data_IF_059290468239
#
_entry.id   IF_059290468239
#
_cell.length_a   1.000
_cell.length_b   1.000
_cell.length_c   1.000
_cell.angle_alpha   90.00
_cell.angle_beta   90.00
_cell.angle_gamma   90.00
#
_symmetry.space_group_name_H-M   'P 1'
#
loop_
_entity.id
_entity.type
_entity.pdbx_description
1 polymer ?
#
# COMPACT_ATOMS: atom_id res chain seq x y z
N UNK A 1 1.66 -25.98 28.44
CA UNK A 1 0.89 -26.04 27.02
C UNK A 1 0.21 -25.69 26.83
N UNK A 2 0.49 -25.19 24.93
CA UNK A 2 -0.06 -24.07 24.63
C UNK A 2 -1.36 -24.71 24.41
N UNK A 3 -2.52 -23.65 24.49
CA UNK A 3 -3.67 -24.02 24.62
C UNK A 3 -3.86 -24.51 23.21
N UNK A 4 -4.68 -25.63 23.02
CA UNK A 4 -4.87 -26.29 21.31
C UNK A 4 -6.49 -25.83 21.20
N UNK A 5 -6.89 -25.12 22.40
CA UNK A 5 -8.75 -24.77 22.58
C UNK A 5 -8.90 -23.20 21.52
N UNK A 6 -9.74 -22.98 20.73
CA UNK A 6 -10.41 -22.45 19.73
C UNK A 6 -11.57 -22.12 20.31
N UNK A 7 -12.09 -20.77 20.49
CA UNK A 7 -13.43 -20.40 21.55
C UNK A 7 -14.22 -20.07 20.63
N UNK A 8 -14.98 -20.85 19.72
CA UNK A 8 -16.30 -20.01 18.53
C UNK A 8 -17.18 -19.52 19.55
N UNK A 9 -17.75 -18.20 18.77
CA UNK A 9 -18.44 -17.20 19.89
C UNK A 9 -19.27 -16.59 18.28
N UNK A 10 -20.31 -16.18 18.54
CA UNK A 10 -21.42 -15.32 17.74
C UNK A 10 -21.79 -14.55 18.75
N UNK A 11 -21.77 -12.78 18.94
CA UNK A 11 -22.17 -12.03 19.12
C UNK A 11 -23.51 -11.82 18.65
N UNK A 12 -24.65 -11.19 18.97
CA UNK A 12 -25.43 -10.83 18.26
C UNK A 12 -25.63 -9.32 16.95
N UNK A 13 -25.78 -10.10 16.30
CA UNK A 13 -25.40 -8.71 15.01
C UNK A 13 -24.40 -9.08 14.09
N UNK A 14 -23.78 -10.18 15.01
CA UNK A 14 -21.93 -10.42 14.28
C UNK A 14 -22.14 -11.40 13.53
N UNK A 15 -21.06 -11.78 12.35
CA UNK A 15 -20.57 -12.80 11.82
C UNK A 15 -19.79 -13.80 13.33
N UNK A 16 -20.48 -15.26 12.41
CA UNK A 16 -19.36 -16.21 13.78
C UNK A 16 -18.17 -16.19 13.31
N UNK A 17 -17.12 -15.94 14.35
CA UNK A 17 -15.68 -15.84 14.88
C UNK A 17 -15.47 -16.54 16.03
N UNK A 18 -13.94 -16.55 15.79
CA UNK A 18 -13.03 -18.04 16.70
C UNK A 18 -12.05 -16.79 17.61
N UNK A 19 -11.73 -17.24 19.09
CA UNK A 19 -10.75 -16.77 19.54
C UNK A 19 -9.80 -17.49 19.55
N UNK A 20 -8.64 -17.34 19.02
CA UNK A 20 -7.19 -17.92 19.02
C UNK A 20 -6.16 -17.10 19.57
N UNK A 21 -5.45 -16.89 21.00
CA UNK A 21 -4.03 -16.71 21.64
C UNK A 21 -4.62 -15.10 21.64
N UNK A 22 -6.07 -15.11 22.13
CA UNK A 22 -6.65 -13.52 21.98
C UNK A 22 -6.95 -12.57 20.79
N UNK A 23 -6.86 -13.25 19.75
CA UNK A 23 -7.07 -12.58 18.28
C UNK A 23 -7.97 -13.14 18.10
N UNK A 24 -9.39 -11.98 17.41
CA UNK A 24 -10.58 -12.95 16.54
C UNK A 24 -10.16 -13.29 15.56
N UNK A 25 -10.06 -14.71 15.07
CA UNK A 25 -10.29 -15.20 13.76
C UNK A 25 -11.52 -15.67 13.37
N UNK A 26 -11.41 -15.94 11.61
CA UNK A 26 -12.26 -16.56 11.09
C UNK A 26 -12.62 -18.02 11.71
N UNK A 27 -13.94 -18.51 11.65
CA UNK A 27 -14.14 -19.55 12.39
C UNK A 27 -13.78 -20.84 11.97
N UNK A 28 -13.03 -20.93 10.27
CA UNK A 28 -12.02 -21.93 9.81
C UNK A 28 -10.74 -22.28 9.89
N UNK A 29 -10.38 -21.26 10.86
CA UNK A 29 -8.93 -20.89 11.10
C UNK A 29 -8.53 -22.14 12.90
N UNK A 30 -7.50 -22.78 12.33
CA UNK A 30 -6.80 -23.64 13.34
C UNK A 30 -5.62 -22.86 14.15
N UNK A 31 -5.16 -22.87 15.84
CA UNK A 31 -4.49 -22.40 16.16
C UNK A 31 -2.94 -23.11 16.02
N UNK A 32 -3.04 -23.82 15.78
CA UNK A 32 -1.76 -24.73 15.07
C UNK A 32 -1.01 -23.86 13.89
N UNK A 33 -2.64 -23.99 12.75
CA UNK A 33 -1.37 -23.08 11.71
C UNK A 33 -1.41 -21.44 11.50
N UNK A 34 -2.18 -20.61 12.45
CA UNK A 34 -2.26 -19.61 12.63
C UNK A 34 -0.64 -19.33 13.41
N UNK A 35 -0.54 -20.33 14.35
CA UNK A 35 0.92 -19.98 14.99
C UNK A 35 1.99 -20.69 14.33
N UNK A 36 1.94 -21.26 13.26
CA UNK A 36 3.33 -21.89 12.54
C UNK A 36 3.46 -20.90 11.20
N UNK A 37 2.15 -20.25 10.94
CA UNK A 37 2.47 -19.38 9.76
C UNK A 37 2.96 -17.97 10.71
N UNK A 38 2.99 -17.51 11.84
CA UNK A 38 3.36 -16.54 12.00
C UNK A 38 5.46 -16.50 12.69
N UNK A 39 5.04 -17.79 12.41
CA UNK A 39 6.77 -18.29 12.86
C UNK A 39 7.41 -19.05 12.01
N UNK A 40 7.18 -19.14 10.57
CA UNK A 40 7.04 -19.58 9.34
C UNK A 40 8.75 -18.62 8.86
N UNK A 41 9.80 -19.20 8.52
CA UNK A 41 10.61 -18.82 7.93
C UNK A 41 10.89 -18.87 6.32
N UNK A 42 10.64 -17.61 5.85
CA UNK A 42 10.53 -17.27 4.45
C UNK A 42 12.03 -17.88 3.72
N UNK A 43 11.62 -18.28 2.49
CA UNK A 43 12.78 -18.56 1.46
C UNK A 43 13.06 -17.94 0.25
N UNK A 44 14.29 -17.26 -0.07
CA UNK A 44 14.47 -16.06 -1.01
C UNK A 44 13.92 -15.88 -2.07
N UNK A 45 13.09 -17.39 -2.53
CA UNK A 45 12.51 -17.54 -3.94
C UNK A 45 10.76 -17.11 -3.73
N UNK A 46 10.74 -17.28 -2.66
CA UNK A 46 8.86 -17.05 -1.96
C UNK A 46 8.31 -15.65 -2.40
N UNK A 47 7.37 -15.26 -3.17
CA UNK A 47 6.48 -14.34 -3.13
C UNK A 47 5.12 -14.46 -2.33
N UNK A 48 5.07 -13.36 -1.28
CA UNK A 48 4.26 -13.27 -1.11
C UNK A 48 3.22 -11.55 -1.12
N UNK A 49 1.68 -12.75 -1.35
CA UNK A 49 0.85 -11.25 -1.78
C UNK A 49 0.34 -10.72 -0.52
N UNK A 50 0.16 -9.60 -0.23
CA UNK A 50 -0.17 -8.85 1.06
C UNK A 50 -1.32 -7.97 0.92
N UNK A 51 -2.40 -8.21 1.58
CA UNK A 51 -3.21 -7.32 1.41
C UNK A 51 -4.45 -7.47 3.09
N UNK A 52 -4.70 -6.68 2.80
CA UNK A 52 -6.51 -6.04 4.22
C UNK A 52 -7.43 -6.86 2.92
N UNK A 53 -7.87 -7.74 3.85
CA UNK A 53 -9.07 -8.54 3.07
C UNK A 53 -9.81 -7.77 2.01
N UNK A 54 -9.86 -8.16 0.55
CA UNK A 54 -10.81 -7.51 -0.25
C UNK A 54 -10.36 -6.09 -0.98
N UNK A 55 -8.84 -6.52 -0.30
CA UNK A 55 -8.10 -5.40 -1.44
C UNK A 55 -7.79 -5.71 -2.93
N UNK A 56 -8.40 -6.83 -3.72
CA UNK A 56 -7.87 -7.12 -5.05
C UNK A 56 -6.79 -8.59 -4.86
N UNK A 57 -6.97 -9.18 -3.46
CA UNK A 57 -5.81 -10.70 -3.29
C UNK A 57 -6.37 -11.57 -4.54
N UNK A 58 -7.42 -11.89 -4.40
CA UNK A 58 -7.27 -12.86 -5.87
C UNK A 58 -6.94 -12.74 -6.73
N UNK A 59 -7.43 -11.02 -7.79
CA UNK A 59 -6.33 -10.83 -8.68
C UNK A 59 -5.25 -10.66 -9.10
N UNK A 60 -4.64 -10.33 -7.95
CA UNK A 60 -2.70 -10.36 -8.04
C UNK A 60 -2.48 -11.75 -7.57
N UNK A 61 -3.41 -12.67 -7.14
CA UNK A 61 -2.69 -14.19 -7.12
C UNK A 61 -3.04 -14.82 -8.45
N UNK A 62 -3.74 -14.41 -9.29
CA UNK A 62 -4.19 -15.01 -10.54
C UNK A 62 -3.17 -14.35 -11.50
N UNK A 63 -2.45 -13.17 -11.51
CA UNK A 63 -1.93 -12.74 -12.50
C UNK A 63 -0.30 -13.16 -11.71
N UNK A 64 -0.16 -13.15 -10.71
CA UNK A 64 1.46 -14.13 -10.25
C UNK A 64 1.62 -15.37 -10.59
N UNK A 65 0.14 -15.88 -10.66
CA UNK A 65 -0.12 -17.55 -11.09
C UNK A 65 0.57 -17.55 -12.27
N UNK A 66 -0.36 -17.00 -13.51
CA UNK A 66 0.01 -16.84 -14.73
C UNK A 66 1.58 -16.53 -14.71
N UNK A 67 2.33 -15.48 -14.33
CA UNK A 67 3.72 -15.22 -14.63
C UNK A 67 4.59 -16.32 -14.04
N UNK A 68 4.08 -16.78 -12.95
CA UNK A 68 5.20 -17.79 -12.25
C UNK A 68 4.93 -19.57 -13.11
N UNK A 69 3.93 -19.53 -13.45
CA UNK A 69 3.50 -21.14 -13.50
C UNK A 69 3.17 -21.53 -15.19
N UNK A 70 2.84 -20.36 -16.10
CA UNK A 70 2.94 -20.13 -17.26
C UNK A 70 1.75 -21.10 -17.92
N UNK A 71 2.26 -22.66 -18.76
CA UNK A 71 1.46 -23.12 -19.28
C UNK A 71 1.46 -24.21 -18.48
N UNK A 72 1.50 -24.15 -16.82
CA UNK A 72 0.77 -25.24 -16.05
C UNK A 72 -0.68 -24.15 -15.51
N UNK A 73 -0.32 -23.03 -15.63
CA UNK A 73 -1.48 -22.49 -15.16
C UNK A 73 -2.98 -22.69 -16.14
N UNK A 74 -4.21 -23.73 -15.60
CA UNK A 74 -5.72 -23.50 -16.35
C UNK A 74 -6.45 -24.35 -15.35
N UNK A 75 -7.74 -24.61 -15.71
CA UNK A 75 -8.89 -24.93 -14.98
C UNK A 75 -8.10 -26.66 -14.61
N UNK A 76 -8.51 -26.93 -13.61
CA UNK A 76 -8.12 -28.38 -13.43
C UNK A 76 -8.29 -28.90 -12.05
N UNK A 77 -8.61 -29.88 -11.49
CA UNK A 77 -8.47 -30.61 -9.77
C UNK A 77 -7.07 -30.91 -9.30
N UNK A 78 -7.38 -29.49 -8.32
CA UNK A 78 -6.02 -29.27 -7.90
C UNK A 78 -5.15 -28.17 -8.29
N UNK A 79 -5.83 -27.67 -8.83
CA UNK A 79 -5.49 -26.17 -9.51
C UNK A 79 -6.39 -24.75 -8.78
N UNK A 80 -7.04 -25.13 -7.98
CA UNK A 80 -8.09 -23.99 -7.19
C UNK A 80 -6.80 -23.34 -6.75
N UNK A 81 -6.79 -21.65 -6.63
CA UNK A 81 -6.36 -20.94 -6.26
C UNK A 81 -6.10 -20.92 -4.55
N UNK A 82 -6.67 -21.54 -3.93
CA UNK A 82 -6.22 -21.83 -2.81
C UNK A 82 -5.64 -22.97 -2.39
N UNK A 83 -5.11 -23.88 -2.68
CA UNK A 83 -4.13 -24.60 -3.09
C UNK A 83 -2.60 -24.26 -4.04
N UNK A 84 -2.85 -23.67 -4.55
CA UNK A 84 -1.76 -23.11 -5.90
C UNK A 84 -1.20 -22.03 -5.25
N UNK A 85 -1.94 -21.22 -4.64
CA UNK A 85 -1.44 -19.84 -4.05
C UNK A 85 -2.64 -20.22 -2.17
N UNK A 86 -2.34 -20.62 -1.58
CA UNK A 86 -2.15 -20.78 -0.29
C UNK A 86 -2.27 -19.48 1.00
N UNK A 87 -3.61 -19.46 1.62
CA UNK A 87 -3.19 -18.29 2.66
C UNK A 87 -2.22 -19.20 4.00
N UNK A 88 -1.36 -18.14 4.27
CA UNK A 88 -0.81 -19.06 5.29
C UNK A 88 -0.97 -19.08 6.62
N UNK A 89 -2.04 -18.39 6.92
CA UNK A 89 -2.43 -18.16 8.48
C UNK A 89 -3.78 -19.52 8.64
N UNK A 90 -4.41 -19.76 7.34
CA UNK A 90 -5.06 -20.95 7.04
C UNK A 90 -4.97 -22.56 7.33
N UNK A 91 -3.68 -22.60 6.43
CA UNK A 91 -3.38 -23.38 6.17
C UNK A 91 -1.55 -24.14 6.81
N UNK A 92 -1.25 -23.45 7.14
CA UNK A 92 0.28 -23.03 8.26
C UNK A 92 1.20 -23.59 7.20
N UNK A 93 2.30 -23.53 7.64
CA UNK A 93 3.93 -23.68 7.97
C UNK A 93 3.95 -24.83 6.52
N UNK A 94 3.63 -25.84 7.36
CA UNK A 94 4.11 -27.23 6.92
C UNK A 94 3.13 -27.56 5.72
N UNK A 95 1.73 -27.02 5.12
CA UNK A 95 1.59 -27.09 4.08
C UNK A 95 2.08 -26.00 3.16
N UNK A 96 2.80 -25.48 3.20
CA UNK A 96 3.59 -24.40 2.47
C UNK A 96 4.54 -24.65 2.03
N UNK A 97 5.63 -25.49 2.60
CA UNK A 97 6.64 -26.31 2.50
C UNK A 97 6.63 -27.52 1.23
N UNK A 98 5.16 -28.09 1.57
CA UNK A 98 4.32 -29.17 0.18
C UNK A 98 4.43 -28.48 -0.73
N UNK A 99 4.95 -27.43 -1.32
CA UNK A 99 4.19 -26.79 -2.48
C UNK A 99 5.63 -26.39 -3.42
N UNK A 100 5.05 -26.56 -4.88
CA UNK A 100 6.34 -26.67 -5.90
C UNK A 100 6.73 -24.58 -5.85
N UNK A 101 7.98 -24.75 -6.18
CA UNK A 101 8.54 -23.77 -6.06
C UNK A 101 8.46 -23.00 -7.82
N UNK A 102 8.79 -21.58 -7.22
CA UNK A 102 8.65 -20.81 -6.35
C UNK A 102 7.19 -20.76 -6.19
N UNK A 103 7.31 -20.69 -4.48
CA UNK A 103 5.92 -20.65 -3.95
C UNK A 103 5.16 -19.13 -3.71
N UNK A 104 4.10 -19.46 -4.13
CA UNK A 104 3.09 -18.37 -4.01
C UNK A 104 2.23 -18.46 -2.86
N UNK A 105 2.42 -17.25 -1.81
CA UNK A 105 1.80 -17.44 -0.80
C UNK A 105 0.86 -16.37 -0.30
N UNK A 106 -0.33 -16.67 0.18
CA UNK A 106 -1.11 -15.01 0.03
C UNK A 106 -1.09 -14.89 1.47
N UNK A 107 -1.11 -13.66 2.35
CA UNK A 107 -1.59 -13.56 3.66
C UNK A 107 -2.64 -12.18 4.06
N UNK A 108 -3.13 -12.25 4.53
CA UNK A 108 -3.42 -10.73 5.26
C UNK A 108 -2.84 -10.12 6.84
N UNK A 109 -2.01 -10.77 6.98
CA UNK A 109 -0.93 -9.96 8.25
C UNK A 109 -0.92 -8.82 8.04
N UNK A 110 -0.61 -8.05 8.80
CA UNK A 110 0.23 -6.48 9.13
C UNK A 110 1.72 -6.58 9.03
N UNK A 111 2.03 -5.87 8.84
CA UNK A 111 3.40 -5.69 8.77
C UNK A 111 4.41 -6.51 10.34
N UNK A 112 4.02 -5.94 11.13
CA UNK A 112 4.03 -6.56 12.22
C UNK A 112 4.06 -8.24 12.53
N UNK A 113 3.12 -8.73 12.18
CA UNK A 113 2.80 -10.58 12.19
C UNK A 113 3.39 -10.70 10.96
N UNK A 114 3.50 -10.64 10.29
CA UNK A 114 4.43 -10.83 8.36
C UNK A 114 5.63 -11.43 8.99
N UNK A 115 6.13 -12.59 8.26
CA UNK A 115 6.93 -13.43 8.73
C UNK A 115 7.88 -13.06 7.28
N UNK A 116 9.15 -12.97 7.95
CA UNK A 116 10.30 -11.89 7.76
C UNK A 116 11.58 -12.84 7.40
N UNK A 117 12.37 -13.05 6.34
CA UNK A 117 13.72 -13.59 6.69
C UNK A 117 14.31 -12.69 7.36
N UNK A 118 15.02 -12.38 8.83
CA UNK A 118 15.86 -11.65 8.92
C UNK A 118 17.82 -12.07 8.18
N UNK A 119 18.18 -11.30 8.44
CA UNK A 119 19.76 -11.24 7.69
C UNK A 119 20.33 -12.21 8.30
N UNK A 120 20.24 -12.00 9.91
CA UNK A 120 20.99 -12.35 10.67
C UNK A 120 21.52 -14.15 10.22
N UNK A 121 20.38 -15.06 10.11
CA UNK A 121 20.32 -16.04 8.90
C UNK A 121 20.13 -17.07 8.38
N UNK A 122 21.35 -15.68 7.34
CA UNK A 122 22.00 -16.06 6.06
C UNK A 122 23.46 -16.13 6.18
N UNK A 123 23.76 -16.80 6.72
CA UNK A 123 25.38 -17.05 7.04
C UNK A 123 25.72 -18.66 6.01
N UNK A 124 24.98 -19.31 5.43
CA UNK A 124 25.01 -20.82 4.48
C UNK A 124 24.47 -20.21 3.17
N UNK A 125 24.07 -19.52 2.26
CA UNK A 125 23.93 -19.34 0.96
C UNK A 125 25.09 -18.70 0.61
N UNK A 126 26.22 -19.35 -0.51
CA UNK A 126 27.15 -18.97 -1.54
C UNK A 126 26.69 -18.51 -2.66
N UNK A 127 25.16 -18.11 -3.00
CA UNK A 127 24.98 -16.78 -3.88
C UNK A 127 24.12 -15.85 -3.05
N UNK A 128 24.55 -14.80 -3.56
CA UNK A 128 23.38 -13.21 -3.19
C UNK A 128 22.71 -13.59 -2.18
N UNK A 129 22.26 -13.18 -1.30
CA UNK A 129 21.40 -13.29 -0.13
C UNK A 129 20.07 -13.28 -1.03
N UNK A 130 19.43 -13.68 -1.68
CA UNK A 130 17.59 -13.80 -2.29
C UNK A 130 16.78 -13.31 -0.92
N UNK A 131 16.00 -12.05 -1.03
CA UNK A 131 15.29 -11.73 -0.24
C UNK A 131 14.08 -12.49 -0.89
N UNK A 132 12.67 -13.01 0.12
CA UNK A 132 11.13 -12.89 -0.30
C UNK A 132 10.77 -12.31 -0.87
N UNK A 133 9.93 -11.92 -1.77
CA UNK A 133 9.35 -10.39 -2.44
C UNK A 133 7.83 -10.51 -1.87
N UNK A 134 7.47 -9.41 -1.48
CA UNK A 134 5.98 -9.04 -1.29
C UNK A 134 5.38 -7.76 -1.54
N UNK A 135 3.98 -8.27 -2.77
CA UNK A 135 3.42 -8.02 -3.09
C UNK A 135 2.17 -7.11 -2.13
N UNK A 136 2.26 -5.90 -1.70
CA UNK A 136 1.40 -5.67 -0.95
C UNK A 136 0.17 -4.40 -1.72
N UNK A 137 -1.12 -4.81 -1.68
CA UNK A 137 -2.16 -4.39 -2.31
C UNK A 137 -2.78 -3.50 -1.53
N UNK A 138 -3.42 -2.03 -1.63
CA UNK A 138 -4.41 -1.44 -0.81
C UNK A 138 -5.81 -1.45 -2.07
N UNK A 139 -6.73 -0.83 -1.44
CA UNK A 139 -7.69 -0.43 -2.07
C UNK A 139 -8.71 0.97 -1.25
N UNK A 140 -9.53 1.35 -1.73
CA UNK A 140 -10.58 2.74 -1.19
C UNK A 140 -11.12 1.82 -0.07
N UNK A 141 -10.72 2.37 1.63
CA UNK A 141 -11.82 1.78 2.40
C UNK A 141 -13.00 1.45 2.08
N UNK A 142 -13.53 2.14 1.85
CA UNK A 142 -15.40 2.55 1.63
C UNK A 142 -15.85 1.32 0.70
N UNK A 143 -14.92 0.89 -0.40
CA UNK A 143 -14.98 -0.22 -1.07
C UNK A 143 -14.86 -1.17 -0.59
N UNK A 144 -13.85 -1.36 -0.20
CA UNK A 144 -12.99 -2.33 0.91
C UNK A 144 -14.36 -2.97 2.02
N UNK A 145 -14.58 -2.24 2.86
CA UNK A 145 -16.26 -2.07 3.95
C UNK A 145 -17.19 -3.30 3.20
N UNK A 146 -18.07 -2.40 1.87
CA UNK A 146 -18.80 -2.98 1.25
C UNK A 146 -18.40 -4.35 0.44
N UNK A 147 -17.09 -4.62 -0.39
CA UNK A 147 -16.92 -6.04 -0.54
C UNK A 147 -16.64 -6.91 0.76
N UNK A 148 -16.09 -6.29 2.01
CA UNK A 148 -16.01 -7.41 2.65
C UNK A 148 -17.37 -7.62 3.70
N UNK A 149 -17.90 -6.77 3.49
CA UNK A 149 -19.71 -7.16 4.02
C UNK A 149 -20.35 -8.02 2.98
N UNK A 150 -20.24 -7.83 1.83
CA UNK A 150 -21.03 -9.13 1.14
C UNK A 150 -20.13 -10.43 1.55
N UNK A 151 -18.91 -10.20 1.04
CA UNK A 151 -17.94 -11.70 1.52
C UNK A 151 -18.53 -12.28 2.97
N UNK A 152 -19.11 -11.59 4.23
CA UNK A 152 -19.33 -11.95 5.29
C UNK A 152 -20.44 -13.03 4.96
N UNK A 153 -21.53 -12.13 4.27
CA UNK A 153 -22.79 -13.00 3.93
C UNK A 153 -22.60 -13.89 3.00
N UNK A 154 -22.05 -13.98 1.74
CA UNK A 154 -21.57 -14.95 1.24
C UNK A 154 -21.39 -16.29 1.92
N UNK A 155 -20.53 -15.85 2.41
CA UNK A 155 -19.68 -17.15 2.84
C UNK A 155 -20.30 -18.11 4.19
N UNK A 156 -20.54 -19.82 3.99
CA UNK A 156 -21.45 -20.05 5.02
C UNK A 156 -21.08 -20.08 6.25
N UNK A 157 -19.24 -20.23 6.61
CA UNK A 157 -18.78 -20.59 7.32
C UNK A 157 -18.92 -19.36 8.76
N UNK A 158 -19.36 -17.89 8.13
CA UNK A 158 -19.33 -17.05 9.09
C UNK A 158 -21.17 -17.14 9.98
N UNK A 159 -22.59 -18.19 9.33
CA UNK A 159 -23.69 -17.97 9.85
C UNK A 159 -24.08 -16.50 9.75
N UNK A 160 -23.64 -15.67 8.77
CA UNK A 160 -24.16 -13.98 8.62
C UNK A 160 -25.20 -14.00 7.70
N UNK A 161 -25.45 -14.51 6.63
CA UNK A 161 -26.43 -14.32 5.40
C UNK A 161 -27.46 -13.51 5.28
N UNK A 162 -27.97 -13.31 6.33
CA UNK A 162 -28.88 -12.27 7.08
C UNK A 162 -28.67 -10.65 7.92
N UNK A 163 -26.64 -10.68 7.44
CA UNK A 163 -26.59 -9.55 8.09
C UNK A 163 -26.97 -8.07 7.83
N UNK A 164 -26.60 -6.74 8.23
CA UNK A 164 -27.31 -5.34 8.38
C UNK A 164 -25.77 -4.66 8.18
N UNK A 165 -25.89 -3.93 6.85
CA UNK A 165 -25.03 -3.45 6.82
C UNK A 165 -24.52 -2.51 7.37
N UNK A 166 -25.66 -1.26 8.25
CA UNK A 166 -25.00 -0.65 9.37
C UNK A 166 -24.47 -1.40 10.53
N UNK A 167 -24.68 -2.56 10.83
CA UNK A 167 -23.80 -3.21 11.71
C UNK A 167 -22.88 -3.44 11.61
N UNK A 168 -22.34 -3.60 10.30
CA UNK A 168 -20.90 -4.38 9.68
C UNK A 168 -20.14 -3.11 9.61
N UNK A 169 -20.54 -2.00 9.11
CA UNK A 169 -19.89 -0.77 8.86
C UNK A 169 -19.48 0.24 10.43
N UNK A 170 -20.39 -0.21 11.65
CA UNK A 170 -19.48 0.25 12.65
C UNK A 170 -18.40 -0.82 13.68
N UNK A 171 -18.50 -2.03 12.86
CA UNK A 171 -17.68 -2.92 13.10
C UNK A 171 -16.20 -2.92 11.92
N UNK A 172 -16.67 -2.89 10.95
CA UNK A 172 -14.89 -2.46 10.28
C UNK A 172 -14.62 -0.62 10.75
N UNK A 173 -15.44 0.15 11.26
CA UNK A 173 -14.98 0.88 11.75
C UNK A 173 -13.64 1.62 12.89
N UNK A 174 -14.74 0.55 13.97
CA UNK A 174 -14.09 0.00 15.48
C UNK A 174 -12.63 -1.00 15.23
N UNK A 175 -12.40 -1.10 14.23
CA UNK A 175 -11.44 -2.12 13.84
C UNK A 175 -11.69 -3.44 14.27
N UNK A 176 -13.04 -4.08 14.67
CA UNK A 176 -13.79 -5.56 15.49
C UNK A 176 -13.92 -6.33 14.36
N UNK A 177 -13.75 -6.16 13.16
CA UNK A 177 -13.46 -7.05 12.46
C UNK A 177 -12.31 -8.11 12.38
N UNK A 178 -12.11 -9.21 12.68
CA UNK A 178 -11.26 -10.26 13.12
C UNK A 178 -10.01 -10.13 12.88
N UNK A 179 -8.98 -11.03 12.92
CA UNK A 179 -7.42 -10.82 13.40
C UNK A 179 -6.31 -9.92 12.89
N UNK A 180 -7.30 -9.56 11.36
CA UNK A 180 -6.56 -8.99 10.77
C UNK A 180 -7.00 -7.30 10.74
N UNK A 181 -7.61 -6.55 12.07
CA UNK A 181 -7.75 -5.72 12.72
C UNK A 181 -8.29 -4.56 11.61
N UNK A 182 -8.09 -3.50 12.31
CA UNK A 182 -8.28 -1.85 11.99
C UNK A 182 -7.77 -2.19 10.47
N UNK A 183 -8.41 -1.29 9.67
CA UNK A 183 -8.18 -1.24 8.53
C UNK A 183 -7.07 0.33 8.06
N UNK A 184 -7.04 0.44 8.84
CA UNK A 184 -5.57 2.07 8.63
C UNK A 184 -4.75 1.77 9.54
N UNK A 185 -4.56 0.99 10.96
CA UNK A 185 -3.73 0.33 11.23
C UNK A 185 -2.85 -0.77 10.83
N UNK A 186 -3.31 -1.58 9.47
CA UNK A 186 -3.08 -2.16 8.91
C UNK A 186 -2.24 -1.62 8.11
N UNK A 187 -2.81 -0.48 6.90
CA UNK A 187 -2.25 0.14 6.02
C UNK A 187 -1.07 0.80 6.28
N UNK A 188 -0.91 1.58 8.03
CA UNK A 188 -0.33 2.40 8.46
C UNK A 188 1.06 1.67 8.91
N UNK A 189 0.90 0.08 9.40
CA UNK A 189 2.03 -0.91 9.38
C UNK A 189 2.70 -0.83 8.12
N UNK A 190 2.63 -0.65 6.93
CA UNK A 190 2.69 -1.05 5.41
C UNK A 190 3.66 0.19 5.14
N UNK A 191 3.02 1.46 5.14
CA UNK A 191 3.82 2.55 4.86
C UNK A 191 4.95 2.97 4.87
N UNK A 192 5.47 2.77 6.18
CA UNK A 192 7.21 3.28 5.85
C UNK A 192 7.81 1.89 5.12
N UNK A 193 7.45 0.83 4.60
CA UNK A 193 8.09 0.15 3.89
C UNK A 193 7.90 -0.23 2.27
N UNK A 194 6.64 0.69 2.00
CA UNK A 194 6.51 0.82 0.56
C UNK A 194 7.52 1.10 -0.16
N UNK A 195 8.93 1.54 0.01
CA UNK A 195 10.03 1.75 -0.85
C UNK A 195 11.21 0.82 -0.63
N UNK A 196 10.85 -0.46 -0.10
CA UNK A 196 11.68 -1.33 0.28
C UNK A 196 11.86 -2.39 -1.08
N UNK A 197 12.98 -2.42 -1.25
CA UNK A 197 13.52 -3.33 -2.84
C UNK A 197 12.94 -4.57 -2.80
N UNK A 198 12.50 -5.06 -1.77
CA UNK A 198 12.23 -6.50 -1.77
C UNK A 198 10.24 -6.26 -1.25
N UNK A 199 9.38 -5.18 -1.68
CA UNK A 199 8.29 -4.29 -1.40
C UNK A 199 7.74 -3.84 -3.07
N UNK A 200 6.73 -4.94 -3.44
CA UNK A 200 5.89 -3.94 -4.62
C UNK A 200 4.44 -3.40 -3.91
N UNK A 201 4.54 -2.32 -4.43
CA UNK A 201 3.00 -1.85 -3.93
C UNK A 201 2.72 -1.65 -5.02
N UNK A 202 1.00 -1.86 -4.79
CA UNK A 202 -0.11 -1.95 -5.40
C UNK A 202 -1.55 -1.28 -5.56
N UNK A 203 -2.32 -0.23 -6.09
CA UNK A 203 -3.27 0.42 -5.49
C UNK A 203 -4.54 -0.52 -6.44
N UNK A 204 -5.10 -1.01 -5.92
CA UNK A 204 -6.63 -1.55 -6.93
C UNK A 204 -6.65 -0.67 -7.58
N UNK A 205 -7.69 0.66 -7.60
CA UNK A 205 -7.63 1.38 -8.39
C UNK A 205 -6.84 1.60 -9.72
N UNK A 206 -5.51 1.54 -9.59
CA UNK A 206 -4.48 1.94 -10.64
C UNK A 206 -4.75 0.61 -11.63
N UNK A 207 -4.86 -0.80 -10.41
CA UNK A 207 -4.97 -1.78 -11.87
C UNK A 207 -6.14 -1.72 -12.71
N UNK A 208 -7.13 -1.39 -11.90
CA UNK A 208 -8.32 -1.04 -13.00
C UNK A 208 -8.34 0.18 -14.02
N UNK A 209 -7.74 0.76 -13.71
CA UNK A 209 -7.78 1.98 -14.86
C UNK A 209 -6.54 1.41 -15.48
N UNK A 210 -5.46 1.11 -15.33
CA UNK A 210 -4.13 0.39 -16.22
C UNK A 210 -3.88 -0.96 -15.84
N UNK A 211 -4.47 -1.93 -16.35
CA UNK A 211 -4.33 -3.34 -16.00
C UNK A 211 -2.56 -4.10 -16.96
N UNK A 212 -2.55 -3.30 -17.87
CA UNK A 212 -1.22 -3.78 -18.58
C UNK A 212 0.05 -3.34 -18.54
N UNK A 213 0.08 -2.13 -17.71
CA UNK A 213 1.23 -1.57 -16.81
C UNK A 213 1.13 -1.98 -15.87
N UNK A 214 0.21 -2.53 -14.42
CA UNK A 214 0.30 -3.00 -13.49
C UNK A 214 0.89 -4.64 -13.32
N UNK A 215 0.27 -5.09 -14.64
CA UNK A 215 0.66 -6.65 -15.01
C UNK A 215 2.60 -6.78 -15.23
N UNK A 216 2.76 -5.29 -16.27
CA UNK A 216 4.10 -5.42 -16.45
C UNK A 216 5.14 -4.97 -14.80
N UNK A 217 4.73 -4.14 -14.44
CA UNK A 217 5.15 -3.69 -13.19
C UNK A 217 5.27 -5.11 -12.02
N UNK A 218 4.38 -6.34 -12.08
CA UNK A 218 4.42 -7.31 -11.46
C UNK A 218 5.21 -8.13 -11.91
N UNK A 219 5.56 -8.16 -13.24
CA UNK A 219 6.43 -8.88 -14.01
C UNK A 219 7.89 -8.93 -13.92
N UNK A 220 8.46 -7.02 -13.76
CA UNK A 220 9.44 -6.60 -13.53
C UNK A 220 9.75 -7.14 -12.11
N UNK A 221 8.86 -6.93 -10.81
CA UNK A 221 9.26 -7.08 -9.44
C UNK A 221 9.35 -8.42 -9.60
N UNK A 222 8.55 -9.37 -10.05
CA UNK A 222 9.25 -10.52 -9.74
C UNK A 222 10.44 -11.38 -10.75
N UNK A 223 10.88 -10.31 -11.61
CA UNK A 223 11.93 -11.34 -12.65
C UNK A 223 11.78 -12.06 -13.17
N UNK A 224 13.35 -12.72 -13.73
CA UNK A 224 13.87 -14.15 -14.46
C UNK A 224 12.58 -14.51 -15.39
N UNK A 225 12.01 -15.39 -15.57
CA UNK A 225 11.07 -15.87 -16.45
C UNK A 225 9.78 -14.83 -16.63
N UNK A 226 9.12 -14.44 -15.52
CA UNK A 226 8.37 -13.51 -15.25
C UNK A 226 8.29 -12.05 -16.04
N UNK A 227 9.43 -11.48 -16.19
CA UNK A 227 10.29 -10.87 -16.65
C UNK A 227 10.27 -11.02 -18.48
N UNK A 228 10.50 -12.28 -18.98
CA UNK A 228 10.67 -12.35 -20.21
C UNK A 228 9.36 -12.34 -20.78
N UNK A 229 7.98 -12.68 -19.88
CA UNK A 229 6.83 -12.52 -20.36
C UNK A 229 6.02 -11.82 -20.67
N UNK A 230 6.38 -10.44 -19.19
CA UNK A 230 5.63 -9.37 -19.86
C UNK A 230 6.72 -8.40 -21.08
N UNK A 231 7.86 -8.51 -21.22
CA UNK A 231 8.18 -8.08 -22.22
C UNK A 231 7.87 -8.57 -23.47
N UNK A 232 7.19 -9.71 -23.75
CA UNK A 232 6.89 -10.37 -24.85
C UNK A 232 5.29 -9.71 -25.09
N UNK A 233 4.87 -8.92 -25.72
CA UNK A 233 3.48 -8.03 -26.35
C UNK A 233 2.59 -9.18 -26.11
N UNK A 234 2.77 -10.43 -26.95
CA UNK A 234 1.50 -11.20 -27.03
C UNK A 234 0.53 -11.89 -26.32
N UNK A 235 2.02 -12.36 -25.39
CA UNK A 235 2.20 -13.26 -23.74
C UNK A 235 1.28 -11.97 -23.04
N UNK A 236 1.78 -10.85 -22.91
CA UNK A 236 1.61 -9.91 -21.70
C UNK A 236 -0.17 -9.71 -22.26
N UNK A 237 -0.58 -8.91 -23.63
CA UNK A 237 -1.85 -9.49 -23.78
C UNK A 237 -2.55 -10.43 -23.70
N UNK A 238 -2.18 -11.37 -23.69
CA UNK A 238 -3.22 -13.16 -23.02
C UNK A 238 -3.41 -12.50 -22.07
N UNK A 239 -2.22 -12.39 -20.94
CA UNK A 239 -2.43 -12.60 -19.38
C UNK A 239 -3.21 -11.14 -19.16
N UNK A 240 -3.02 -10.04 -19.37
CA UNK A 240 -4.24 -9.41 -19.21
C UNK A 240 -5.74 -9.35 -19.61
N UNK A 241 -5.61 -10.05 -20.94
CA UNK A 241 -7.07 -10.83 -21.39
C UNK A 241 -7.57 -11.77 -20.41
N UNK A 242 -6.74 -12.89 -19.71
CA UNK A 242 -7.25 -13.35 -18.92
C UNK A 242 -7.35 -12.65 -17.72
N UNK A 243 -7.11 -12.22 -16.66
CA UNK A 243 -6.91 -11.25 -15.76
C UNK A 243 -8.08 -10.04 -15.54
N UNK A 244 -8.99 -9.76 -16.91
CA UNK A 244 -10.25 -8.70 -17.09
C UNK A 244 -11.17 -9.45 -16.34
N UNK A 245 -12.06 -8.58 -15.67
CA UNK A 245 -12.81 -9.06 -14.75
C UNK A 245 -14.14 -10.19 -15.31
N UNK A 246 -14.16 -9.92 -16.48
CA UNK A 246 -15.12 -10.96 -17.60
C UNK A 246 -14.57 -11.99 -17.72
N UNK A 247 -13.38 -12.58 -17.64
CA UNK A 247 -12.44 -13.80 -17.80
C UNK A 247 -12.37 -14.25 -16.22
N UNK A 248 -12.39 -13.74 -15.32
CA UNK A 248 -12.35 -13.95 -14.08
C UNK A 248 -13.67 -14.54 -13.75
N UNK A 249 -14.76 -14.01 -13.87
CA UNK A 249 -16.19 -14.60 -13.71
C UNK A 249 -16.43 -15.50 -14.54
N UNK A 250 -15.33 -15.82 -15.46
CA UNK A 250 -16.72 -16.99 -16.58
C UNK A 250 -15.40 -18.45 -15.44
N UNK A 251 -14.75 -18.11 -14.61
CA UNK A 251 -13.90 -19.11 -14.03
C UNK A 251 -14.03 -19.08 -12.13
N UNK A 252 -15.59 -19.05 -12.06
CA UNK A 252 -15.77 -18.76 -10.40
C UNK A 252 -15.19 -20.12 -9.75
N UNK A 253 -15.11 -21.11 -9.62
CA UNK A 253 -15.08 -22.52 -9.48
C UNK A 253 -13.61 -22.32 -8.93
N UNK A 254 -12.66 -21.47 -9.75
CA UNK A 254 -11.36 -21.58 -9.57
C UNK A 254 -11.29 -21.18 -8.37
N UNK A 255 -11.64 -19.90 -8.05
CA UNK A 255 -11.63 -18.99 -6.77
C UNK A 255 -12.11 -19.82 -5.40
N UNK A 256 -13.35 -20.00 -5.54
CA UNK A 256 -13.89 -21.13 -4.32
C UNK A 256 -14.69 -21.92 -5.02
N UNK A 257 -15.36 -23.24 -4.27
CA UNK A 257 -15.98 -23.82 -4.04
C UNK A 257 -17.24 -23.57 -3.83
N UNK A 258 -18.20 -23.25 -5.26
CA UNK A 258 -19.73 -22.51 -4.69
C UNK A 258 -20.45 -23.54 -3.46
N UNK A 259 -19.84 -24.74 -2.86
CA UNK A 259 -20.58 -25.58 -1.68
C UNK A 259 -20.19 -24.58 -0.58
N UNK A 260 -19.06 -24.10 -0.49
CA UNK A 260 -18.97 -23.12 0.46
C UNK A 260 -19.23 -21.72 0.48
N UNK A 261 -20.11 -21.39 -0.55
CA UNK A 261 -20.87 -20.03 -0.64
C UNK A 261 -22.45 -19.91 -0.52
N UNK A 262 -23.44 -18.60 -0.11
CA UNK A 262 -24.52 -18.77 -0.06
C UNK A 262 -25.50 -18.54 -1.35
N UNK A 263 -24.88 -19.06 -2.35
CA UNK A 263 -25.22 -18.84 -3.95
C UNK A 263 -25.20 -17.83 -4.71
N UNK A 264 -24.00 -16.53 -4.14
CA UNK A 264 -23.83 -15.36 -5.11
C UNK A 264 -22.26 -16.12 -5.60
N UNK A 265 -21.78 -15.54 -6.22
CA UNK A 265 -20.96 -15.40 -7.13
C UNK A 265 -19.65 -14.97 -6.43
N UNK A 266 -18.31 -15.20 -6.39
CA UNK A 266 -17.28 -14.83 -5.60
C UNK A 266 -16.57 -13.39 -6.20
N UNK A 267 -16.81 -13.41 -7.31
CA UNK A 267 -16.26 -11.97 -8.39
C UNK A 267 -17.81 -11.71 -8.29
N UNK A 268 -17.67 -10.25 -7.86
CA UNK A 268 -19.15 -9.95 -7.77
C UNK A 268 -19.16 -8.53 -9.10
N UNK A 269 -18.62 -7.59 -8.48
CA UNK A 269 -18.86 -6.04 -9.87
C UNK A 269 -17.69 -5.60 -9.93
N UNK A 270 -15.94 -6.30 -9.49
CA UNK A 270 -15.31 -5.86 -9.51
C UNK A 270 -14.85 -4.37 -9.80
N UNK A 271 -15.58 -3.36 -9.61
CA UNK A 271 -15.33 -1.88 -9.78
C UNK A 271 -15.20 -1.81 -8.58
N UNK A 272 -14.39 0.20 -9.09
CA UNK A 272 -14.58 1.27 -7.97
C UNK A 272 -16.19 2.01 -8.14
N UNK A 273 -15.89 2.87 -6.87
CA UNK A 273 -16.90 3.55 -6.36
C UNK A 273 -18.85 2.35 -5.99
N UNK A 274 -18.48 1.59 -5.80
CA UNK A 274 -20.06 0.91 -5.56
C UNK A 274 -20.19 1.01 -4.36
N UNK A 275 -19.34 1.61 -3.15
CA UNK A 275 -20.00 2.06 -2.45
C UNK A 275 -20.84 2.74 -2.48
N UNK A 276 -21.26 4.01 -2.87
CA UNK A 276 -22.24 4.87 -2.79
C UNK A 276 -23.45 4.43 -3.04
N UNK A 277 -23.84 2.99 -3.52
CA UNK A 277 -25.03 1.81 -3.66
C UNK A 277 -25.44 1.77 -2.23
N UNK A 278 -24.48 1.82 -1.05
CA UNK A 278 -24.83 1.07 0.47
C UNK A 278 -24.24 1.92 1.87
N UNK A 279 -23.61 2.99 1.14
CA UNK A 279 -23.40 3.46 2.33
C UNK A 279 -24.29 4.67 2.45
N UNK A 280 -24.78 5.70 3.55
CA UNK A 280 -25.09 6.46 3.48
C UNK A 280 -24.23 8.22 3.73
N UNK A 281 -24.94 9.09 3.44
CA UNK A 281 -24.12 10.20 3.62
C UNK A 281 -22.96 10.80 5.21
N UNK A 282 -23.82 10.48 6.04
CA UNK A 282 -23.50 10.37 7.32
C UNK A 282 -22.39 8.80 7.64
N UNK A 283 -22.61 7.67 7.05
CA UNK A 283 -21.47 6.83 6.84
C UNK A 283 -20.38 7.03 6.37
N UNK A 284 -20.58 7.75 4.71
CA UNK A 284 -19.49 8.23 4.48
C UNK A 284 -18.52 9.06 5.28
N UNK A 285 -19.25 9.91 5.16
CA UNK A 285 -18.47 11.57 6.05
C UNK A 285 -17.78 10.69 7.07
N UNK A 286 -18.17 10.31 7.67
CA UNK A 286 -17.32 9.21 9.31
C UNK A 286 -16.34 8.50 8.68
N UNK A 287 -16.55 7.51 7.93
CA UNK A 287 -15.41 7.04 6.88
C UNK A 287 -14.53 8.55 6.93
N UNK A 288 -14.39 8.48 6.10
CA UNK A 288 -13.37 10.07 5.63
C UNK A 288 -13.07 10.47 6.72
N UNK A 289 -14.28 11.30 7.78
CA UNK A 289 -13.41 11.56 9.08
C UNK A 289 -12.62 10.81 9.83
N UNK A 290 -12.37 9.31 9.87
CA UNK A 290 -11.65 8.43 10.21
C UNK A 290 -10.14 8.36 9.21
N UNK A 291 -10.43 8.30 8.21
CA UNK A 291 -9.75 8.29 7.29
C UNK A 291 -8.77 9.41 7.16
N UNK A 292 -8.92 10.45 7.19
CA UNK A 292 -8.18 11.99 7.55
C UNK A 292 -7.83 12.21 8.76
N UNK A 293 -7.98 11.82 10.14
CA UNK A 293 -7.41 11.57 11.42
C UNK A 293 -6.11 10.42 11.21
N UNK A 294 -6.72 9.43 11.19
CA UNK A 294 -5.58 8.08 10.96
C UNK A 294 -4.31 8.22 9.64
N UNK A 295 -4.79 9.11 8.66
CA UNK A 295 -3.78 8.90 7.85
C UNK A 295 -3.29 10.50 7.53
N UNK A 296 -3.57 11.32 8.32
CA UNK A 296 -2.90 12.79 8.38
C UNK A 296 -1.32 13.02 8.20
N UNK A 297 -0.82 13.68 7.62
CA UNK A 297 1.01 13.27 7.50
C UNK A 297 1.32 12.31 6.94
N UNK A 298 0.67 11.44 6.93
CA UNK A 298 1.41 10.15 5.47
C UNK A 298 1.09 10.27 4.25
N UNK A 299 2.02 9.46 3.46
CA UNK A 299 2.00 9.41 2.15
C UNK A 299 0.74 9.07 1.47
N UNK A 300 -0.57 8.31 2.58
CA UNK A 300 -1.72 8.17 1.99
C UNK A 300 -2.69 8.84 2.13
N UNK A 301 -2.45 10.12 2.87
CA UNK A 301 -3.45 10.53 3.17
C UNK A 301 -4.27 11.21 1.80
N UNK A 302 -3.58 11.35 0.58
CA UNK A 302 -4.05 12.30 -0.57
C UNK A 302 -4.31 11.07 -1.62
N UNK A 303 -4.33 9.45 -1.57
CA UNK A 303 -4.56 8.36 -2.29
C UNK A 303 -5.95 8.56 -3.26
N UNK A 304 -6.73 9.24 -2.28
CA UNK A 304 -8.59 8.36 -2.55
C UNK A 304 -8.98 9.62 -2.50
N UNK A 305 -8.73 11.08 -3.37
CA UNK A 305 -9.44 12.11 -3.45
C UNK A 305 -10.74 12.15 -4.11
N UNK A 306 -10.48 11.34 -5.48
CA UNK A 306 -11.56 11.24 -6.28
C UNK A 306 -12.37 9.89 -5.91
N UNK A 307 -11.69 8.86 -5.36
CA UNK A 307 -12.93 7.76 -5.38
C UNK A 307 -13.41 7.77 -4.34
N UNK A 308 -13.01 8.20 -2.73
CA UNK A 308 -13.78 8.35 -1.64
C UNK A 308 -14.91 9.96 -1.78
N UNK A 309 -14.67 10.57 -2.84
CA UNK A 309 -15.43 11.55 -3.07
C UNK A 309 -17.49 11.09 -3.10
N UNK A 310 -18.11 11.70 -2.85
CA UNK A 310 -19.65 11.60 -2.83
C UNK A 310 -20.40 11.96 -3.84
N UNK A 311 -19.86 13.22 -4.22
CA UNK A 311 -20.42 13.76 -5.36
C UNK A 311 -19.21 14.64 -6.55
N UNK A 312 -19.96 14.58 -7.85
CA UNK A 312 -18.77 14.64 -8.97
C UNK A 312 -18.36 16.28 -9.10
N UNK A 313 -20.01 16.88 -8.75
CA UNK A 313 -19.83 18.25 -8.74
C UNK A 313 -18.60 19.49 -8.00
N UNK A 314 -18.20 18.59 -7.10
CA UNK A 314 -16.98 18.36 -5.98
C UNK A 314 -15.89 18.48 -6.69
N UNK A 315 -15.75 17.59 -7.72
CA UNK A 315 -14.46 17.39 -8.87
C UNK A 315 -14.55 18.69 -9.56
N UNK A 316 -15.20 19.71 -10.26
CA UNK A 316 -15.46 20.64 -10.74
C UNK A 316 -14.97 21.97 -9.74
N UNK A 317 -15.25 21.89 -8.68
CA UNK A 317 -14.85 22.96 -7.45
C UNK A 317 -13.30 22.67 -7.08
N UNK A 318 -12.98 21.78 -6.66
CA UNK A 318 -11.58 21.24 -6.40
C UNK A 318 -10.35 21.70 -7.56
N UNK A 319 -11.00 20.96 -8.39
CA UNK A 319 -9.79 21.48 -10.10
C UNK A 319 -9.84 22.92 -10.04
N UNK A 320 -11.22 23.56 -10.06
CA UNK A 320 -11.13 25.30 -9.93
C UNK A 320 -10.38 25.98 -8.86
N UNK A 321 -9.90 25.09 -7.76
CA UNK A 321 -9.33 25.73 -6.50
C UNK A 321 -8.38 25.37 -6.88
N UNK A 322 -7.55 23.98 -7.37
CA UNK A 322 -6.48 23.83 -7.23
C UNK A 322 -5.90 24.54 -8.89
N UNK A 323 -6.43 24.76 -9.81
CA UNK A 323 -5.92 25.76 -10.49
C UNK A 323 -5.47 27.27 -10.25
N UNK A 324 -6.73 27.35 -9.59
CA UNK A 324 -6.57 28.79 -8.30
C UNK A 324 -5.62 29.19 -7.89
N UNK A 325 -5.05 27.93 -7.06
CA UNK A 325 -3.53 27.92 -6.08
C UNK A 325 -2.63 27.70 -6.73
N UNK A 326 -2.51 27.23 -8.17
CA UNK A 326 -1.33 27.09 -8.64
C UNK A 326 -1.57 28.47 -9.61
N UNK A 327 -1.86 29.21 -9.99
CA UNK A 327 -2.47 30.48 -10.54
C UNK A 327 -1.72 31.68 -9.77
N UNK A 328 -2.13 31.38 -7.89
CA UNK A 328 -1.55 32.19 -7.39
C UNK A 328 -0.34 32.23 -7.12
N UNK A 329 0.11 30.47 -6.93
CA UNK A 329 1.46 30.47 -7.02
C UNK A 329 2.62 31.55 -8.36
N UNK A 330 2.23 30.90 -9.14
CA UNK A 330 3.22 31.19 -10.31
C UNK A 330 2.73 32.90 -10.28
N UNK A 331 1.95 33.68 -10.28
CA UNK A 331 2.02 34.88 -9.83
C UNK A 331 2.61 35.18 -8.80
N UNK A 332 2.42 34.99 -7.75
CA UNK A 332 3.59 35.08 -6.83
C UNK A 332 5.09 34.76 -6.90
N UNK A 333 5.41 33.69 -7.54
CA UNK A 333 6.55 33.63 -8.70
C UNK A 333 7.02 34.71 -9.30
N UNK A 334 6.20 35.37 -10.01
CA UNK A 334 6.31 36.35 -11.03
C UNK A 334 6.47 37.87 -10.48
N UNK A 335 5.87 37.94 -9.33
CA UNK A 335 5.89 39.26 -8.56
C UNK A 335 7.19 39.52 -7.84
N UNK A 336 7.67 38.13 -7.15
CA UNK A 336 8.99 38.23 -6.54
C UNK A 336 10.22 38.63 -8.08
N UNK A 337 10.25 37.75 -9.14
CA UNK A 337 10.86 37.91 -10.20
C UNK A 337 10.96 39.51 -10.68
N UNK A 338 9.75 39.81 -10.69
CA UNK A 338 9.72 41.42 -11.24
C UNK A 338 9.90 42.23 -10.26
N UNK A 339 9.99 42.14 -8.49
CA UNK A 339 10.48 43.03 -7.74
C UNK A 339 11.88 42.56 -7.89
N UNK A 340 12.65 41.63 -7.90
CA UNK A 340 14.40 41.66 -8.06
C UNK A 340 14.63 42.07 -9.45
N UNK A 341 14.01 42.28 -10.44
CA UNK A 341 14.53 43.30 -11.26
C UNK A 341 14.30 44.47 -11.09
N UNK A 342 13.51 45.17 -10.51
CA UNK A 342 13.13 46.72 -10.21
C UNK A 342 14.19 46.84 -8.80
N UNK A 343 14.72 45.58 -7.96
CA UNK A 343 15.51 46.01 -7.35
C UNK A 343 17.21 45.86 -8.13
N UNK A 344 17.37 45.16 -9.13
CA UNK A 344 18.97 45.50 -9.66
C UNK A 344 18.27 46.18 -10.55
N UNK A 345 17.67 47.29 -11.01
CA UNK A 345 17.87 47.90 -11.85
C UNK A 345 17.55 49.54 -11.32
N UNK A 346 16.76 49.61 -10.16
CA UNK A 346 17.15 50.83 -9.00
C UNK A 346 18.55 50.86 -8.03
N UNK A 347 19.82 49.34 -8.49
CA UNK A 347 20.76 49.62 -8.18
C UNK A 347 21.81 50.29 -8.99
N UNK A 348 21.54 50.66 -9.51
CA UNK A 348 22.17 51.22 -10.64
C UNK A 348 21.75 52.61 -11.08
N UNK A 349 20.99 53.15 -10.50
CA UNK A 349 20.21 54.70 -10.77
C UNK A 349 20.87 55.33 -9.00
N UNK A 350 22.37 54.92 -8.78
CA UNK A 350 22.85 55.78 -8.06
C UNK A 350 23.99 56.26 -8.17
N UNK A 351 24.90 55.65 -9.11
CA UNK A 351 26.01 55.47 -9.31
C UNK A 351 27.23 56.88 -9.81
N UNK A 352 26.25 57.33 -11.20
CA UNK A 352 26.65 58.64 -11.76
C UNK A 352 26.00 60.13 -11.24
N UNK A 353 26.77 60.39 -10.26
CA UNK A 353 26.51 62.02 -10.23
C UNK A 353 27.16 62.16 -8.83
N UNK A 354 28.98 61.98 -8.65
CA UNK A 354 29.64 62.83 -8.03
C UNK A 354 31.40 62.78 -8.35
N UNK A 355 31.27 62.70 -9.74
CA UNK A 355 32.92 62.45 -10.49
C UNK A 355 33.18 63.93 -11.55
N UNK A 356 32.44 64.78 -10.99
CA UNK A 356 33.08 66.33 -11.66
C UNK A 356 33.23 67.21 -10.60
N UNK A 357 34.07 66.96 -9.80
CA UNK A 357 35.33 68.24 -9.62
C UNK A 357 36.61 67.74 -9.29
N UNK A 358 37.65 68.20 -9.54
CA UNK A 358 39.07 68.72 -9.00
C UNK A 358 39.92 67.77 -8.74
N UNK A 359 39.96 67.15 -10.14
CA UNK A 359 41.62 67.29 -10.00
C UNK A 359 42.47 68.63 -10.19
N UNK A 360 43.62 68.54 -9.36
CA UNK A 360 44.20 69.38 -9.50
C UNK A 360 45.75 68.96 -8.22
N UNK A 361 46.90 69.26 -8.95
CA UNK A 361 48.49 69.29 -8.27
C UNK A 361 48.80 68.43 -7.66
N UNK A 362 49.86 67.64 -7.88
CA UNK A 362 50.88 67.07 -7.54
C UNK A 362 51.56 67.17 -6.31
N UNK A 363 52.46 67.10 -5.65
CA UNK A 363 53.84 66.27 -6.17
C UNK A 363 54.27 65.82 -5.10
N UNK A 364 55.02 64.99 -4.81
CA UNK A 364 56.56 64.24 -4.39
C UNK A 364 56.49 63.89 -2.89
N UNK A 365 57.09 62.93 -2.43
CA UNK A 365 57.87 62.50 -1.75
C UNK A 365 58.12 62.22 0.22
N UNK A 366 58.82 60.79 -0.20
CA UNK A 366 59.35 60.96 1.13
C UNK A 366 58.63 60.06 2.78
N UNK A 367 58.85 58.92 2.90
CA UNK A 367 59.52 58.65 3.83
C UNK A 367 59.15 58.81 5.66
N UNK A 368 59.20 57.08 6.19
CA UNK A 368 59.30 56.94 7.62
C UNK A 368 59.21 56.73 8.74
N UNK A 369 59.02 55.67 9.16
CA UNK A 369 59.16 55.07 11.01
C UNK A 369 58.13 55.02 11.71
N UNK A 370 58.31 53.57 12.91
CA UNK A 370 57.81 53.72 13.77
C UNK A 370 56.93 52.63 14.18
N UNK A 371 58.08 51.52 14.34
CA UNK A 371 57.37 50.25 15.65
C UNK A 371 57.55 51.32 16.61
N UNK A 372 57.13 50.39 18.11
CA UNK A 372 57.02 49.24 18.24
C UNK A 372 55.77 48.58 19.41
N UNK A 373 55.41 47.34 19.67
CA UNK A 373 54.81 46.72 20.65
C UNK A 373 55.25 47.51 22.00
N UNK A 374 54.86 47.15 22.75
CA UNK A 374 54.85 45.45 23.57
C UNK A 374 53.50 44.94 24.44
N UNK A 375 53.67 43.34 24.96
CA UNK A 375 53.31 42.73 26.15
C UNK A 375 51.93 42.82 26.55
N UNK A 376 51.64 41.05 26.83
CA UNK A 376 50.72 40.41 27.73
C UNK A 376 50.98 40.81 29.78
N UNK A 377 50.22 40.37 30.24
CA UNK A 377 50.57 38.84 30.25
C UNK A 377 49.43 37.84 30.98
N UNK A 378 49.45 36.91 30.57
CA UNK A 378 48.70 35.18 32.02
C UNK A 378 47.60 35.05 32.28
N UNK A 379 47.18 33.75 32.09
CA UNK A 379 47.05 32.85 33.48
C UNK A 379 45.99 32.74 35.17
N UNK A 380 44.69 31.98 34.76
CA UNK A 380 44.97 31.38 35.87
C UNK A 380 43.31 30.50 35.91
N UNK A 381 43.88 29.40 35.86
CA UNK A 381 42.67 28.35 36.18
C UNK A 381 42.16 28.15 37.93
N UNK A 382 41.07 27.91 38.71
CA UNK A 382 40.82 27.29 39.24
C UNK A 382 39.01 27.35 39.54
N UNK A 383 38.83 26.21 39.78
CA UNK A 383 38.29 25.15 40.69
C UNK A 383 36.42 24.42 40.13
#
# INVERSE_FOLDING_TARGET
MHSTSKLLFQNLGHPKQALIDGEVWPPVFLPENVRSAKKMVPLGTDVFVCTYPKCGTTWIQHICSQLLYNNEYGPGQGKELCFTSPMIERLGAEFCDSLKYPRLLKTHFSWANLPKRHLQQSATTTNGTAQPKYIFAVRNPKDCCVSYFHHNRNFKIYEWAHGKFDDFFELFLEGRLMAFGDYFEHLLSWLPHLSDANVLFLKYEDMLNDLEGSVRKIGHFLGGHAEKLVNDQQTLSSIVAESRLEAMQRDQQRWFPGTALNGESFVRKGTSRDWKNYMSKEQSDRMDGAFRQKLAGTVAENWWRTEMRWNEAEEEEEEKKEEKREEEKENEQEQRETKKKEEDDSGMESGDDLLERSAKVSDDSLRLNGSPAPQGPTTTDSK
#
